data_IF_508372375925
#
_entry.id   IF_508372375925
#
_cell.length_a   1.000
_cell.length_b   1.000
_cell.length_c   1.000
_cell.angle_alpha   90.00
_cell.angle_beta   90.00
_cell.angle_gamma   90.00
#
_symmetry.space_group_name_H-M   'P 1'
#
loop_
_entity.id
_entity.type
_entity.pdbx_description
1 polymer ?
#
# COMPACT_ATOMS: atom_id res chain seq x y z
N UNK A 1 2.45 11.09 -19.13
CA UNK A 1 2.38 9.93 -17.95
C UNK A 1 2.26 10.19 -16.78
N UNK A 2 2.49 11.37 -16.11
CA UNK A 2 2.31 11.47 -14.70
C UNK A 2 0.56 12.24 -14.43
N UNK A 3 -0.17 11.93 -15.27
CA UNK A 3 -1.77 12.61 -14.72
C UNK A 3 -2.42 11.43 -15.75
N UNK A 4 -3.80 10.97 -15.45
CA UNK A 4 -4.19 10.09 -16.03
C UNK A 4 -5.25 10.00 -17.17
N UNK A 5 -5.67 11.54 -17.10
CA UNK A 5 -6.39 12.00 -18.81
C UNK A 5 -5.44 12.68 -19.70
N UNK A 6 -4.06 12.46 -19.46
CA UNK A 6 -3.12 12.60 -20.61
C UNK A 6 -2.44 11.66 -20.94
N UNK A 7 -2.10 10.28 -19.98
CA UNK A 7 -0.96 9.68 -19.85
C UNK A 7 -1.06 8.77 -21.11
N UNK A 8 -1.51 8.33 -21.70
CA UNK A 8 -2.10 7.52 -23.13
C UNK A 8 -1.68 8.11 -24.46
N UNK A 9 -1.38 9.41 -24.33
CA UNK A 9 -0.88 10.44 -25.33
C UNK A 9 0.57 10.40 -25.25
N UNK A 10 1.25 9.68 -24.64
CA UNK A 10 2.39 9.25 -24.56
C UNK A 10 2.53 8.13 -24.98
N UNK A 11 3.20 7.57 -25.87
CA UNK A 11 3.28 6.16 -26.32
C UNK A 11 4.03 5.17 -25.61
N UNK A 12 4.50 5.60 -24.65
CA UNK A 12 5.53 4.57 -23.72
C UNK A 12 4.36 4.41 -22.48
N UNK A 13 2.77 4.39 -22.47
CA UNK A 13 2.53 3.93 -21.78
C UNK A 13 1.66 3.14 -22.32
N UNK A 14 2.19 2.33 -23.70
CA UNK A 14 1.15 0.87 -23.65
C UNK A 14 2.14 -0.02 -23.22
N UNK A 15 3.52 0.23 -23.49
CA UNK A 15 4.72 -0.82 -22.94
C UNK A 15 4.72 -0.74 -21.56
N UNK A 16 5.01 0.61 -20.76
CA UNK A 16 4.46 0.13 -19.23
C UNK A 16 3.41 -0.19 -18.39
N UNK A 17 2.43 -0.60 -19.54
CA UNK A 17 1.38 -1.31 -18.77
C UNK A 17 1.05 -2.30 -19.29
N UNK A 18 1.63 -2.71 -20.61
CA UNK A 18 2.00 -4.14 -20.83
C UNK A 18 3.14 -5.03 -19.59
N UNK A 19 3.74 -4.46 -19.60
CA UNK A 19 4.94 -4.83 -17.73
C UNK A 19 3.84 -5.21 -16.87
N UNK A 20 2.77 -4.44 -16.28
CA UNK A 20 1.99 -4.44 -15.39
C UNK A 20 1.40 -5.48 -15.78
N UNK A 21 1.02 -5.73 -16.84
CA UNK A 21 -0.41 -6.69 -17.26
C UNK A 21 1.05 -8.27 -17.39
N UNK A 22 1.85 -7.94 -17.19
CA UNK A 22 3.26 -9.33 -17.66
C UNK A 22 2.90 -9.47 -15.69
N UNK A 23 3.04 -8.37 -15.16
CA UNK A 23 2.72 -8.81 -13.59
C UNK A 23 2.38 -9.42 -12.67
N UNK A 24 0.88 -9.18 -13.64
CA UNK A 24 -0.56 -10.39 -13.08
C UNK A 24 0.40 -11.36 -13.68
N UNK A 25 1.10 -11.58 -14.37
CA UNK A 25 0.61 -13.49 -14.93
C UNK A 25 1.72 -14.08 -14.03
N UNK A 26 3.10 -13.17 -13.96
CA UNK A 26 4.25 -13.45 -12.96
C UNK A 26 3.95 -13.75 -11.45
N UNK A 27 2.96 -12.71 -11.22
CA UNK A 27 1.92 -13.00 -9.65
C UNK A 27 1.37 -14.04 -9.48
N UNK A 28 0.59 -14.49 -10.24
CA UNK A 28 -0.89 -15.77 -10.38
C UNK A 28 0.80 -17.09 -10.64
N UNK A 29 1.56 -16.94 -11.56
CA UNK A 29 2.75 -18.30 -11.59
C UNK A 29 3.05 -18.67 -10.45
N UNK A 30 3.52 -17.61 -9.48
CA UNK A 30 4.27 -17.47 -8.01
C UNK A 30 3.43 -18.32 -7.09
N UNK A 31 1.76 -18.03 -7.01
CA UNK A 31 1.49 -18.20 -6.36
C UNK A 31 0.37 -19.09 -6.49
N UNK A 32 0.53 -20.56 -7.30
CA UNK A 32 0.01 -21.19 -7.53
C UNK A 32 -1.52 -21.07 -8.49
N UNK A 33 -1.72 -20.11 -9.24
CA UNK A 33 -2.78 -19.56 -10.61
C UNK A 33 -3.44 -19.64 -9.75
N UNK A 34 -3.90 -18.59 -8.74
CA UNK A 34 -4.95 -18.30 -8.04
C UNK A 34 -5.58 -17.21 -9.00
N UNK A 35 -7.06 -17.31 -8.56
CA UNK A 35 -7.73 -16.21 -9.47
C UNK A 35 -8.72 -15.41 -8.67
N UNK A 36 -8.97 -14.14 -8.84
CA UNK A 36 -10.21 -13.94 -8.01
C UNK A 36 -11.89 -14.50 -8.73
N UNK A 37 -12.23 -15.28 -7.75
CA UNK A 37 -13.55 -15.94 -8.40
C UNK A 37 -14.93 -15.07 -7.85
N UNK A 38 -15.11 -13.93 -7.79
CA UNK A 38 -16.05 -13.23 -6.83
C UNK A 38 -16.98 -13.13 -7.71
N UNK A 39 -18.21 -13.45 -8.25
CA UNK A 39 -18.95 -13.53 -9.52
C UNK A 39 -19.36 -11.84 -9.70
N UNK A 40 -19.32 -10.88 -9.06
CA UNK A 40 -19.24 -9.67 -9.32
C UNK A 40 -18.29 -8.70 -9.73
N UNK A 41 -17.24 -9.15 -9.55
CA UNK A 41 -15.81 -9.36 -10.31
C UNK A 41 -15.86 -9.87 -11.83
N UNK A 42 -16.13 -10.78 -12.18
CA UNK A 42 -15.86 -11.77 -13.51
C UNK A 42 -16.84 -11.35 -13.85
N UNK A 43 -18.01 -10.98 -13.66
CA UNK A 43 -19.02 -10.46 -14.70
C UNK A 43 -19.34 -8.97 -15.04
N UNK A 44 -18.09 -8.21 -14.27
CA UNK A 44 -18.04 -7.00 -14.49
C UNK A 44 -17.40 -6.71 -15.87
N UNK A 45 -18.10 -6.03 -16.56
CA UNK A 45 -17.92 -5.71 -18.11
C UNK A 45 -17.67 -4.23 -18.55
N UNK A 46 -16.77 -4.12 -19.62
CA UNK A 46 -16.51 -3.49 -20.51
C UNK A 46 -16.69 -3.40 -21.87
N UNK A 47 -16.29 -2.21 -22.09
CA UNK A 47 -16.52 -1.64 -24.08
C UNK A 47 -15.01 -1.42 -24.29
N UNK A 48 -14.56 -2.01 -25.79
CA UNK A 48 -13.82 -1.50 -26.28
C UNK A 48 -14.28 -1.49 -27.90
N UNK A 49 -13.23 -0.72 -28.43
CA UNK A 49 -13.48 -0.42 -30.20
C UNK A 49 -12.59 -1.45 -30.53
N UNK A 50 -12.73 -2.81 -31.31
CA UNK A 50 -11.72 -3.78 -32.11
C UNK A 50 -10.83 -3.11 -33.54
N UNK A 51 -10.17 -3.86 -33.93
CA UNK A 51 -9.66 -3.31 -35.45
C UNK A 51 -10.34 -3.25 -36.64
N UNK A 52 -12.03 -3.53 -36.37
CA UNK A 52 -12.46 -3.09 -37.33
C UNK A 52 -13.44 -2.26 -37.28
N UNK A 53 -13.60 -1.13 -35.66
CA UNK A 53 -14.22 0.01 -35.38
C UNK A 53 -15.42 -0.55 -34.93
N UNK A 54 -15.66 -2.18 -34.79
CA UNK A 54 -16.49 -2.81 -33.73
C UNK A 54 -16.69 -2.27 -32.37
N UNK A 55 -17.87 -2.01 -31.72
CA UNK A 55 -17.55 -1.68 -30.41
C UNK A 55 -18.42 -3.08 -29.83
N UNK A 56 -16.96 -3.42 -29.33
CA UNK A 56 -17.49 -5.23 -28.63
C UNK A 56 -16.91 -4.79 -26.98
N UNK A 57 -18.19 -6.02 -26.33
CA UNK A 57 -18.82 -6.02 -24.97
C UNK A 57 -17.57 -7.05 -24.11
N UNK A 58 -16.63 -6.63 -23.51
CA UNK A 58 -15.90 -7.78 -22.88
C UNK A 58 -16.55 -7.81 -21.60
N UNK A 59 -16.04 -9.46 -20.73
CA UNK A 59 -16.10 -9.79 -19.19
C UNK A 59 -14.42 -9.97 -18.91
N UNK A 60 -14.54 -9.78 -17.45
CA UNK A 60 -12.96 -9.69 -16.62
C UNK A 60 -13.03 -11.48 -16.52
N UNK A 61 -14.06 -12.32 -16.90
CA UNK A 61 -13.65 -14.14 -16.85
C UNK A 61 -13.36 -13.95 -18.13
N UNK A 62 -12.98 -13.26 -19.50
CA UNK A 62 -12.78 -13.93 -20.53
C UNK A 62 -11.46 -13.68 -20.62
N UNK A 63 -10.58 -12.49 -19.86
CA UNK A 63 -9.40 -12.19 -20.29
C UNK A 63 -8.11 -12.80 -18.77
N UNK A 64 -8.90 -13.73 -18.32
CA UNK A 64 -7.84 -14.28 -17.26
C UNK A 64 -6.88 -14.87 -17.50
N UNK A 65 -7.02 -15.20 -18.99
CA UNK A 65 -6.20 -16.51 -19.54
C UNK A 65 -5.70 -15.74 -20.93
N UNK A 66 -4.46 -15.42 -20.53
CA UNK A 66 -3.32 -14.58 -21.80
C UNK A 66 -3.43 -15.44 -22.74
N UNK A 67 -2.87 -16.73 -23.20
CA UNK A 67 -3.14 -18.19 -24.16
C UNK A 67 -4.37 -17.71 -24.97
N UNK A 68 -5.41 -17.46 -24.03
CA UNK A 68 -7.01 -17.54 -24.47
C UNK A 68 -7.15 -16.32 -25.58
N UNK A 69 -6.15 -15.28 -25.29
CA UNK A 69 -6.19 -13.94 -25.98
C UNK A 69 -5.40 -14.09 -26.76
N UNK A 70 -4.23 -15.65 -26.92
CA UNK A 70 -3.25 -15.88 -27.96
C UNK A 70 -1.93 -14.72 -28.16
N UNK A 71 -1.72 -14.39 -27.14
CA UNK A 71 -0.75 -13.81 -26.49
C UNK A 71 -0.21 -14.22 -25.72
N UNK A 72 1.79 -14.31 -25.10
CA UNK A 72 2.53 -14.47 -23.95
C UNK A 72 3.01 -13.71 -23.82
N UNK A 73 4.42 -13.46 -23.04
CA UNK A 73 5.55 -12.79 -22.51
C UNK A 73 6.80 -13.29 -22.68
N UNK A 74 7.66 -12.89 -22.87
CA UNK A 74 9.37 -13.72 -23.14
C UNK A 74 9.49 -14.18 -21.47
N UNK A 75 9.91 -15.05 -21.45
CA UNK A 75 10.67 -15.88 -20.07
C UNK A 75 11.78 -14.96 -20.00
N UNK A 76 12.09 -13.73 -19.28
CA UNK A 76 13.12 -13.13 -18.26
C UNK A 76 13.16 -13.22 -16.65
N UNK A 77 14.35 -13.86 -16.58
CA UNK A 77 15.23 -13.65 -15.17
C UNK A 77 14.16 -12.52 -14.10
N UNK A 78 13.51 -13.22 -13.18
CA UNK A 78 13.11 -12.14 -12.15
C UNK A 78 14.24 -11.91 -11.05
N UNK A 79 14.88 -10.94 -11.21
CA UNK A 79 16.11 -10.55 -10.55
C UNK A 79 15.81 -10.32 -9.13
N UNK A 80 14.70 -9.43 -9.02
CA UNK A 80 14.03 -8.86 -7.80
C UNK A 80 13.28 -10.21 -6.78
N UNK A 81 13.34 -11.38 -7.28
CA UNK A 81 12.42 -12.96 -6.33
C UNK A 81 13.21 -13.20 -4.75
N UNK A 82 14.38 -13.11 -5.35
CA UNK A 82 15.45 -13.34 -4.15
C UNK A 82 16.17 -12.00 -3.32
N UNK A 83 15.42 -10.90 -3.74
CA UNK A 83 16.16 -10.05 -2.98
C UNK A 83 15.07 -9.38 -1.46
N UNK A 84 15.13 -10.15 -0.79
CA UNK A 84 14.28 -9.73 0.37
C UNK A 84 15.36 -8.50 1.17
N UNK A 85 14.78 -7.49 1.75
CA UNK A 85 15.62 -6.74 2.54
C UNK A 85 15.97 -7.21 3.79
N UNK A 86 16.93 -6.75 4.00
CA UNK A 86 17.85 -6.97 5.57
C UNK A 86 17.65 -5.80 6.68
N UNK A 87 17.23 -6.37 7.89
CA UNK A 87 16.71 -5.01 9.02
C UNK A 87 17.98 -4.02 8.94
N UNK A 88 17.89 -2.56 8.59
CA UNK A 88 18.45 -1.16 8.75
C UNK A 88 19.81 -1.67 10.10
N UNK A 89 19.44 -2.21 11.11
CA UNK A 89 20.63 -2.31 12.12
C UNK A 89 20.89 -3.69 12.57
N UNK A 90 21.67 -4.34 13.89
CA UNK A 90 20.84 -5.77 14.32
C UNK A 90 20.31 -5.45 15.49
N UNK A 91 19.25 -6.47 14.85
CA UNK A 91 17.72 -6.97 15.73
C UNK A 91 18.22 -6.93 16.93
N UNK A 92 18.98 -7.45 17.70
CA UNK A 92 19.42 -6.85 19.32
C UNK A 92 19.03 -5.43 19.90
N UNK A 93 20.10 -4.86 18.82
CA UNK A 93 20.00 -3.26 18.97
C UNK A 93 18.56 -3.07 18.56
N UNK A 94 18.16 -3.19 17.77
CA UNK A 94 16.55 -2.53 17.55
C UNK A 94 15.63 -2.99 19.19
N UNK A 95 15.39 -3.82 19.37
CA UNK A 95 14.64 -4.57 20.54
C UNK A 95 15.19 -3.81 21.55
N UNK A 96 15.99 -3.74 22.17
CA UNK A 96 16.87 -2.44 22.94
C UNK A 96 16.54 -0.96 22.95
N UNK A 97 16.48 -0.72 22.00
CA UNK A 97 15.56 0.78 21.50
C UNK A 97 14.28 0.95 21.82
N UNK A 98 13.43 -0.43 20.74
CA UNK A 98 12.33 -0.06 21.29
C UNK A 98 11.50 -0.02 22.56
N UNK A 99 12.03 -1.31 23.24
CA UNK A 99 11.98 -1.66 24.82
C UNK A 99 12.16 -0.47 25.81
N UNK A 100 13.24 0.52 25.22
CA UNK A 100 13.51 1.65 25.99
C UNK A 100 12.39 2.77 25.48
N UNK A 101 11.88 2.62 24.46
CA UNK A 101 11.05 3.35 24.02
C UNK A 101 9.76 3.15 24.35
N UNK A 102 9.08 1.92 24.69
CA UNK A 102 8.55 1.66 25.03
C UNK A 102 8.05 1.52 26.34
N UNK A 103 9.17 1.75 27.26
CA UNK A 103 9.15 2.29 28.85
C UNK A 103 8.86 3.65 29.31
N UNK A 104 9.49 4.53 28.21
CA UNK A 104 9.65 5.91 28.25
C UNK A 104 8.39 6.53 28.80
N UNK A 105 8.51 7.50 30.15
CA UNK A 105 7.13 8.19 29.96
C UNK A 105 7.25 9.23 29.35
N UNK A 106 5.56 9.47 29.46
CA UNK A 106 5.19 10.34 28.03
C UNK A 106 5.94 12.01 27.75
N UNK A 107 6.66 12.61 28.85
CA UNK A 107 7.48 13.32 28.81
C UNK A 107 8.52 13.58 28.12
N UNK A 108 9.08 12.28 27.49
CA UNK A 108 10.39 11.46 26.96
C UNK A 108 10.11 11.25 25.44
N UNK A 109 9.05 11.40 25.40
CA UNK A 109 8.65 10.79 24.10
C UNK A 109 8.84 12.21 22.97
N UNK A 110 9.16 12.06 21.51
CA UNK A 110 9.30 12.52 20.82
C UNK A 110 7.63 13.27 20.60
N UNK A 111 7.49 14.62 20.15
CA UNK A 111 6.44 15.40 20.08
C UNK A 111 5.67 14.46 19.17
N UNK A 112 5.81 13.70 18.41
CA UNK A 112 5.41 13.25 16.95
C UNK A 112 5.08 11.47 17.67
N UNK A 113 5.40 11.14 18.71
CA UNK A 113 5.05 10.25 18.80
C UNK A 113 3.45 9.73 19.43
N UNK A 114 2.71 8.90 19.38
CA UNK A 114 1.47 8.85 19.77
C UNK A 114 1.07 7.71 19.86
N UNK A 115 0.75 7.38 21.06
CA UNK A 115 0.42 6.20 21.94
C UNK A 115 -1.03 5.48 21.66
N UNK A 116 -1.72 6.23 20.57
CA UNK A 116 -3.41 5.75 19.93
C UNK A 116 -2.90 5.45 18.47
N UNK A 117 -3.82 4.99 18.01
CA UNK A 117 -3.38 4.45 16.30
C UNK A 117 -5.00 4.77 16.27
N UNK A 118 -5.92 5.30 16.98
CA UNK A 118 -7.23 6.25 16.28
C UNK A 118 -6.89 7.43 16.37
N UNK A 119 -7.08 8.19 15.40
CA UNK A 119 -6.99 9.69 15.34
C UNK A 119 -8.23 10.66 15.45
N UNK A 120 -9.68 9.60 15.83
CA UNK A 120 -10.88 9.85 15.83
C UNK A 120 -11.52 10.83 16.53
N UNK A 121 -12.43 11.75 16.00
CA UNK A 121 -13.46 11.97 15.19
C UNK A 121 -12.82 12.85 14.32
N UNK A 122 -11.36 12.96 14.44
CA UNK A 122 -10.95 14.60 13.15
C UNK A 122 -9.85 14.11 11.96
N UNK A 123 -9.14 13.07 12.31
CA UNK A 123 -8.12 12.43 12.04
C UNK A 123 -6.77 12.96 12.24
N UNK A 124 -6.11 12.91 11.57
CA UNK A 124 -4.08 13.13 11.98
C UNK A 124 -3.73 14.01 10.40
N UNK A 125 -3.44 15.01 10.07
CA UNK A 125 -2.76 15.38 9.21
C UNK A 125 -1.26 14.86 9.23
N UNK A 126 -1.17 14.39 7.92
CA UNK A 126 0.15 14.17 7.04
C UNK A 126 1.40 15.30 6.96
N UNK A 127 1.30 16.51 7.76
CA UNK A 127 1.82 17.39 7.80
C UNK A 127 3.10 17.12 7.80
N UNK A 128 3.34 15.99 9.28
CA UNK A 128 5.16 15.75 9.19
C UNK A 128 4.80 14.37 9.77
N UNK A 129 6.74 13.88 9.89
CA UNK A 129 6.34 12.23 10.20
C UNK A 129 5.42 12.03 11.71
N UNK A 130 4.78 11.27 11.55
CA UNK A 130 4.02 10.39 12.30
C UNK A 130 4.35 9.30 12.55
N UNK A 131 4.92 9.02 14.20
CA UNK A 131 4.75 7.30 15.15
C UNK A 131 3.35 7.32 15.57
N UNK A 132 3.02 6.45 15.44
CA UNK A 132 2.00 5.08 16.21
C UNK A 132 2.57 4.42 16.71
N UNK A 133 1.90 3.84 18.13
CA UNK A 133 1.82 2.55 18.51
C UNK A 133 0.64 2.00 17.68
N UNK A 134 0.69 0.77 17.19
CA UNK A 134 -0.08 -0.37 16.70
C UNK A 134 -0.52 -1.70 17.38
N UNK A 135 -1.39 -1.84 18.47
CA UNK A 135 -1.97 -3.17 18.75
C UNK A 135 -2.17 -4.26 17.81
N UNK A 136 -1.43 -5.48 18.44
CA UNK A 136 -1.67 -6.40 17.38
C UNK A 136 -2.56 -7.70 17.82
N UNK A 137 -3.87 -7.94 17.21
CA UNK A 137 -4.75 -8.63 17.97
C UNK A 137 -4.46 -9.92 18.20
N UNK A 138 -3.57 -10.60 17.79
CA UNK A 138 -3.02 -11.97 17.55
C UNK A 138 -1.36 -12.13 17.80
N UNK A 139 -0.35 -12.71 18.73
CA UNK A 139 0.74 -12.65 18.58
C UNK A 139 1.38 -14.05 18.48
N UNK A 140 2.38 -14.50 18.24
CA UNK A 140 3.20 -15.92 17.75
C UNK A 140 2.39 -16.69 17.01
N UNK A 141 1.43 -16.26 16.35
CA UNK A 141 0.55 -17.16 14.95
C UNK A 141 1.78 -18.30 14.42
N UNK A 142 1.23 -20.07 14.20
CA UNK A 142 1.91 -20.66 13.97
C UNK A 142 1.89 -20.78 12.32
N UNK A 143 2.59 -21.49 11.66
CA UNK A 143 2.65 -21.44 10.54
C UNK A 143 1.56 -21.97 9.40
N UNK A 144 0.70 -22.58 9.89
CA UNK A 144 -0.83 -22.79 9.46
C UNK A 144 -1.42 -21.68 9.49
N UNK A 145 -1.64 -20.36 10.78
CA UNK A 145 -2.35 -19.37 10.28
C UNK A 145 -1.94 -18.18 9.96
N UNK A 146 -0.45 -18.56 9.37
CA UNK A 146 0.15 -17.70 8.24
C UNK A 146 -0.14 -18.14 6.62
N UNK A 147 -0.63 -19.01 6.63
CA UNK A 147 -0.36 -19.63 5.54
C UNK A 147 -2.42 -19.40 5.09
N UNK A 148 -2.73 -19.71 6.09
CA UNK A 148 -4.75 -19.25 6.04
C UNK A 148 -4.54 -17.14 5.93
N UNK A 149 -4.43 -17.15 6.81
CA UNK A 149 -4.68 -15.65 7.19
C UNK A 149 -3.41 -14.77 7.14
N UNK A 150 -3.43 -13.60 6.56
CA UNK A 150 -2.16 -13.15 6.34
C UNK A 150 -2.61 -11.56 7.05
N UNK A 151 -1.61 -11.17 8.01
CA UNK A 151 -1.44 -9.98 9.55
C UNK A 151 -1.20 -9.13 8.28
N UNK A 152 -2.28 -7.85 8.32
CA UNK A 152 -2.39 -6.75 6.89
C UNK A 152 -2.33 -5.84 8.46
N UNK A 153 -1.29 -4.48 8.00
CA UNK A 153 -1.18 -3.25 8.24
C UNK A 153 -2.26 -2.66 7.23
N UNK A 154 -3.42 -1.82 8.20
CA UNK A 154 -3.95 -1.12 7.61
C UNK A 154 -4.21 0.44 8.12
N UNK A 155 -3.89 1.43 7.02
CA UNK A 155 -4.19 2.83 7.31
C UNK A 155 -5.33 3.59 6.53
N UNK A 156 -5.96 3.51 7.68
CA UNK A 156 -7.48 3.65 7.08
C UNK A 156 -8.10 5.04 7.58
N UNK A 157 -9.20 5.29 6.40
CA UNK A 157 -9.75 6.65 5.91
C UNK A 157 -8.75 7.26 5.61
N UNK A 158 -7.64 7.35 5.00
CA UNK A 158 -6.58 8.28 3.81
C UNK A 158 -7.30 9.05 3.06
N UNK A 159 -7.89 10.00 3.85
CA UNK A 159 -8.52 11.72 3.02
C UNK A 159 -8.28 12.74 2.21
N UNK A 160 -7.98 12.41 1.22
CA UNK A 160 -7.57 13.24 0.11
C UNK A 160 -7.94 13.98 -0.65
N UNK A 161 -7.03 15.13 -1.09
CA UNK A 161 -7.78 16.43 -2.16
C UNK A 161 -7.77 15.81 -3.13
N UNK A 162 -8.61 15.62 -4.54
CA UNK A 162 -8.51 14.75 -5.10
C UNK A 162 -7.37 15.52 -6.57
N UNK A 163 -7.32 16.76 -6.26
CA UNK A 163 -6.22 17.63 -7.53
C UNK A 163 -4.65 17.43 -6.93
N UNK A 164 -4.67 16.79 -6.12
CA UNK A 164 -3.14 16.19 -5.34
C UNK A 164 -2.39 14.90 -5.38
N UNK A 165 -1.02 15.27 -5.75
CA UNK A 165 0.12 14.02 -5.50
C UNK A 165 -0.03 13.61 -4.42
N UNK A 166 -0.45 12.73 -3.44
CA UNK A 166 0.12 12.38 -2.53
C UNK A 166 1.15 11.26 -2.15
N UNK A 167 2.10 11.30 -1.80
CA UNK A 167 2.68 10.06 -1.48
C UNK A 167 3.52 10.18 0.11
N UNK A 168 3.17 9.11 0.74
CA UNK A 168 4.05 8.62 2.04
C UNK A 168 4.43 7.42 2.22
N UNK A 169 5.48 7.13 2.64
CA UNK A 169 6.08 5.48 2.98
C UNK A 169 5.56 5.31 4.43
N UNK A 170 5.41 3.86 4.88
CA UNK A 170 5.45 3.27 5.87
C UNK A 170 6.25 2.42 6.05
N UNK A 171 6.52 2.29 7.41
CA UNK A 171 7.35 1.57 7.93
C UNK A 171 7.23 1.24 9.25
N UNK A 172 7.79 -0.10 10.14
CA UNK A 172 7.36 -1.05 10.98
C UNK A 172 8.77 -0.71 11.87
N UNK A 173 8.60 -0.88 13.13
CA UNK A 173 10.12 -0.60 14.16
C UNK A 173 11.15 -0.05 13.52
N UNK A 174 10.84 0.77 12.61
CA UNK A 174 12.11 1.82 12.51
C UNK A 174 12.49 2.28 14.21
N UNK A 175 13.96 2.23 14.07
CA UNK A 175 14.58 2.81 15.07
C UNK A 175 15.28 4.18 14.72
N UNK A 176 15.90 4.14 13.77
CA UNK A 176 17.33 5.15 13.10
C UNK A 176 16.20 5.73 12.27
N UNK A 177 15.68 6.91 12.48
CA UNK A 177 14.99 7.93 11.42
C UNK A 177 15.77 8.72 10.14
N UNK A 178 17.24 8.39 10.59
CA UNK A 178 18.04 8.88 9.55
C UNK A 178 18.02 8.31 8.88
N UNK A 179 18.51 7.09 8.21
CA UNK A 179 18.21 5.85 7.34
C UNK A 179 17.28 5.27 6.63
N UNK A 180 15.96 5.85 7.40
CA UNK A 180 15.19 5.15 6.35
C UNK A 180 14.83 5.78 4.89
N UNK A 181 15.08 4.30 4.58
CA UNK A 181 14.86 4.00 2.80
C UNK A 181 14.30 2.60 2.47
N UNK A 182 13.51 3.03 1.13
CA UNK A 182 12.77 1.14 0.92
C UNK A 182 13.86 0.15 0.67
N UNK A 183 15.04 0.11 0.92
CA UNK A 183 16.12 -1.34 1.43
C UNK A 183 16.32 -1.76 2.06
N UNK A 184 15.43 -1.20 3.38
CA UNK A 184 15.35 -2.20 4.57
C UNK A 184 13.99 -2.74 4.84
N UNK A 185 14.21 -3.93 6.15
CA UNK A 185 13.20 -4.28 6.76
C UNK A 185 11.96 -3.59 6.67
N UNK A 186 12.32 -2.84 7.69
CA UNK A 186 11.16 -1.78 8.12
C UNK A 186 10.62 -1.52 7.18
N UNK A 187 10.61 -1.07 5.83
CA UNK A 187 9.78 -0.74 5.18
C UNK A 187 8.63 -1.46 4.69
N UNK A 188 7.84 -1.43 5.23
CA UNK A 188 6.60 -1.90 4.50
C UNK A 188 5.70 -1.74 3.27
N UNK A 189 5.37 -0.51 2.93
CA UNK A 189 5.22 -0.04 1.52
C UNK A 189 5.38 1.60 1.53
N UNK A 190 4.63 2.22 0.46
CA UNK A 190 4.37 3.16 0.17
C UNK A 190 3.18 3.56 -0.25
N UNK A 191 2.34 4.74 0.14
CA UNK A 191 1.03 5.09 -0.68
C UNK A 191 1.07 6.07 -1.50
N UNK A 192 0.52 5.67 -2.95
CA UNK A 192 0.28 6.91 -4.05
C UNK A 192 -0.84 7.27 -4.33
N UNK A 193 -1.68 8.11 -4.39
CA UNK A 193 -2.62 8.94 -5.42
C UNK A 193 -1.98 9.65 -6.27
N UNK A 194 -2.45 9.42 -7.29
CA UNK A 194 -1.97 10.35 -8.60
C UNK A 194 -3.38 11.16 -9.04
N UNK A 195 -3.12 12.26 -9.31
CA UNK A 195 -4.07 13.32 -10.00
C UNK A 195 -4.75 13.28 -11.45
N UNK A 196 -5.86 12.56 -11.36
CA UNK A 196 -6.70 12.29 -12.27
C UNK A 196 -6.61 13.15 -13.56
N UNK A 197 -6.26 14.66 -13.02
CA UNK A 197 -6.17 15.43 -14.45
C UNK A 197 -7.33 16.35 -15.14
N UNK A 198 -8.84 15.80 -14.27
CA UNK A 198 -9.76 16.05 -14.41
C UNK A 198 -10.44 17.01 -13.32
N UNK A 199 -10.23 18.47 -13.41
CA UNK A 199 -11.58 19.41 -12.25
C UNK A 199 -12.88 19.07 -13.11
N UNK A 200 -13.32 18.31 -11.94
CA UNK A 200 -14.94 18.22 -12.14
C UNK A 200 -15.77 19.97 -12.19
N UNK A 201 -15.83 20.22 -12.69
CA UNK A 201 -16.69 21.55 -12.69
C UNK A 201 -17.93 21.84 -11.42
N UNK A 202 -17.65 22.06 -10.78
CA UNK A 202 -19.06 22.15 -9.75
C UNK A 202 -19.87 23.21 -10.24
N UNK A 203 -21.04 22.73 -10.45
CA UNK A 203 -21.95 23.42 -10.60
C UNK A 203 -22.39 24.61 -9.75
N UNK A 204 -22.44 25.88 -9.59
CA UNK A 204 -22.46 27.20 -9.09
C UNK A 204 -22.25 26.62 -7.41
N UNK A 205 -21.23 28.05 -7.20
CA UNK A 205 -20.98 29.01 -5.89
C UNK A 205 -20.45 28.40 -4.82
N UNK A 206 -20.41 26.89 -4.78
CA UNK A 206 -19.23 26.54 -3.48
C UNK A 206 -17.95 25.51 -3.91
N UNK A 207 -16.75 25.96 -4.51
CA UNK A 207 -15.96 25.21 -4.33
C UNK A 207 -15.74 23.82 -3.53
N UNK A 208 -16.24 23.40 -3.30
CA UNK A 208 -16.14 22.40 -2.39
C UNK A 208 -14.94 20.88 -3.16
N UNK A 209 -14.00 21.72 -2.13
CA UNK A 209 -12.35 20.51 -3.00
C UNK A 209 -12.90 19.15 -2.67
N UNK A 210 -13.34 18.62 -3.99
CA UNK A 210 -13.43 16.84 -3.77
C UNK A 210 -12.34 16.13 -2.77
N UNK A 211 -13.04 15.50 -2.31
CA UNK A 211 -11.73 14.49 -1.18
C UNK A 211 -12.10 13.24 -1.38
N UNK A 212 -11.46 12.41 -1.56
CA UNK A 212 -11.58 11.04 -1.36
C UNK A 212 -10.71 10.41 -0.53
N UNK A 213 -11.85 9.25 0.05
CA UNK A 213 -11.36 8.36 0.66
C UNK A 213 -11.00 7.30 0.77
N UNK A 214 -9.66 6.56 1.03
CA UNK A 214 -9.59 5.26 1.13
C UNK A 214 -8.77 4.48 1.96
N UNK A 215 -8.07 3.57 2.17
CA UNK A 215 -7.50 2.64 2.93
C UNK A 215 -6.08 1.83 1.87
N UNK A 216 -4.56 2.07 2.85
CA UNK A 216 -3.84 1.39 2.55
C UNK A 216 -3.95 -0.08 2.94
N UNK A 217 -3.64 -1.05 2.61
CA UNK A 217 -3.19 -2.41 3.04
C UNK A 217 -1.88 -2.77 2.65
N UNK A 218 -0.82 -3.06 3.95
CA UNK A 218 0.20 -4.19 3.56
C UNK A 218 0.08 -4.86 4.31
N UNK A 219 0.35 -6.13 3.47
CA UNK A 219 1.18 -7.52 4.32
C UNK A 219 2.21 -7.48 5.55
N UNK A 220 2.32 -7.97 6.19
CA UNK A 220 3.39 -7.23 7.34
C UNK A 220 3.94 -8.98 8.03
N UNK A 221 2.91 -10.14 7.59
CA UNK A 221 3.79 -11.14 8.13
C UNK A 221 5.15 -11.27 7.88
N UNK A 222 5.45 -11.57 7.16
CA UNK A 222 6.72 -11.58 6.53
C UNK A 222 7.47 -10.60 7.50
N UNK A 223 7.40 -9.59 7.52
CA UNK A 223 7.95 -8.29 7.70
C UNK A 223 8.32 -8.41 9.35
N UNK A 224 7.08 -8.97 10.31
CA UNK A 224 7.40 -9.28 11.69
C UNK A 224 8.13 -10.24 12.13
N UNK A 225 8.48 -11.13 10.94
CA UNK A 225 9.23 -12.64 11.05
C UNK A 225 10.69 -12.43 10.55
N UNK A 226 10.62 -11.15 9.89
CA UNK A 226 12.27 -11.10 9.56
C UNK A 226 12.66 -9.88 10.69
N UNK A 227 12.50 -8.88 11.60
CA UNK A 227 12.32 -7.99 12.82
C UNK A 227 12.26 -8.64 14.00
N UNK A 228 11.95 -10.56 13.92
CA UNK A 228 11.99 -10.94 15.08
C UNK A 228 10.49 -10.11 15.94
N UNK A 229 9.68 -9.57 15.03
CA UNK A 229 8.59 -9.02 16.32
C UNK A 229 7.26 -9.69 16.43
N UNK A 230 7.59 -11.35 15.81
CA UNK A 230 6.22 -11.86 16.30
C UNK A 230 5.63 -12.15 17.28
N UNK A 231 6.57 -11.95 18.44
CA UNK A 231 6.00 -12.17 19.92
C UNK A 231 5.17 -10.60 20.04
N UNK A 232 5.26 -9.65 20.05
CA UNK A 232 5.43 -8.27 20.73
C UNK A 232 3.86 -8.17 19.88
N UNK A 233 3.20 -7.18 21.29
CA UNK A 233 1.75 -7.22 21.62
C UNK A 233 1.63 -6.27 20.86
N UNK A 234 2.47 -4.78 20.46
CA UNK A 234 2.48 -3.53 19.83
C UNK A 234 3.11 -3.22 19.07
N UNK A 235 3.32 -3.05 18.14
CA UNK A 235 4.63 -2.66 16.83
C UNK A 235 4.13 -1.01 16.68
N UNK A 236 5.40 0.01 16.59
CA UNK A 236 5.81 1.08 16.36
C UNK A 236 5.18 1.26 14.58
N UNK A 237 4.54 2.01 13.96
CA UNK A 237 4.43 2.17 13.02
C UNK A 237 4.81 3.96 12.59
N UNK A 238 5.75 3.72 11.58
CA UNK A 238 6.09 5.61 10.78
C UNK A 238 5.60 5.50 9.59
N UNK A 239 4.76 6.86 9.46
CA UNK A 239 3.85 7.48 8.30
C UNK A 239 5.34 8.17 8.23
N UNK A 240 5.58 8.65 6.92
CA UNK A 240 6.50 10.00 6.77
C UNK A 240 5.86 10.02 4.93
N UNK A 241 5.60 11.33 5.41
CA UNK A 241 5.56 12.34 4.00
C UNK A 241 6.44 12.50 3.28
N UNK A 242 6.20 12.53 2.13
CA UNK A 242 7.06 12.23 0.67
C UNK A 242 6.99 13.36 -0.06
N UNK A 243 5.29 14.04 -0.76
CA UNK A 243 5.10 15.08 -1.04
C UNK A 243 4.59 16.19 -0.18
N UNK A 244 3.80 17.13 -1.02
CA UNK A 244 3.36 18.27 -0.30
C UNK A 244 2.02 18.33 -0.29
N UNK A 245 1.34 17.26 -0.89
CA UNK A 245 -0.25 16.87 -0.80
C UNK A 245 -0.21 16.25 0.23
N UNK A 246 0.92 15.44 1.17
CA UNK A 246 -0.07 15.29 2.63
C UNK A 246 0.02 15.97 3.52
N UNK A 247 0.23 17.29 3.29
CA UNK A 247 0.10 18.52 4.75
C UNK A 247 -1.69 18.66 4.42
N UNK A 248 -2.51 18.65 3.37
CA UNK A 248 -3.82 18.60 3.04
C UNK A 248 -4.40 16.61 2.76
N UNK A 249 -3.47 15.83 3.41
CA UNK A 249 -4.18 14.92 3.61
C UNK A 249 -4.19 14.44 5.06
N UNK A 250 -5.83 13.40 5.84
CA UNK A 250 -5.59 13.33 6.69
C UNK A 250 -5.65 11.69 7.04
N UNK A 251 -5.96 11.17 7.90
CA UNK A 251 -5.83 9.79 8.35
C UNK A 251 -6.45 9.33 9.64
N UNK A 252 -7.18 8.38 9.78
CA UNK A 252 -8.85 8.16 10.53
C UNK A 252 -7.86 7.09 11.66
N UNK A 253 -6.67 6.80 11.29
CA UNK A 253 -6.01 5.69 12.10
C UNK A 253 -4.81 4.29 11.56
N UNK A 254 -4.86 3.97 12.06
CA UNK A 254 -4.19 2.71 11.76
C UNK A 254 -4.72 1.36 12.52
N UNK A 255 -4.81 0.11 12.60
CA UNK A 255 -4.89 -0.66 12.77
C UNK A 255 -4.26 -2.41 11.72
N UNK A 256 -4.37 -3.32 13.02
CA UNK A 256 -4.37 -4.75 12.37
C UNK A 256 -5.40 -5.07 11.94
N UNK A 257 -5.66 -5.94 10.73
CA UNK A 257 -6.57 -7.02 10.39
C UNK A 257 -6.04 -8.04 9.64
N UNK A 258 -6.70 -9.47 9.37
CA UNK A 258 -6.68 -10.60 9.12
C UNK A 258 -7.08 -10.74 7.58
N UNK A 259 -6.82 -10.89 6.60
CA UNK A 259 -7.20 -11.46 5.19
C UNK A 259 -6.74 -12.71 5.05
N UNK A 260 -7.92 -13.71 4.43
CA UNK A 260 -7.92 -15.02 3.64
C UNK A 260 -7.57 -14.99 2.15
#
# INVERSE_FOLDING_TARGET
MGVFYSAARDPIFYPHHANIDRLWDVWRTLHGNKVITDPDWLDSSFFFYDEKLQLNRIKIRDVLSITKLQYEYEKVDFTWLNNRPKPSVPLEVARNILRMRQNAKQQQLQRNDILSSNFSPHGRFLDATLRTRVNRPKVRRTRKEKEEEEEILVVHGIDIPEERYVKFDVYVNVVNETIMNPRFREFAGTFVHIDPGVTRAARESNIEVFRKKTDLKLGISELLEDLEAEGDENIWVTLLPRSEGCINTTVDGLRIEYIR
#
